data_IF_284601499697
#
_entry.id   IF_284601499697
#
_cell.length_a   1.000
_cell.length_b   1.000
_cell.length_c   1.000
_cell.angle_alpha   90.00
_cell.angle_beta   90.00
_cell.angle_gamma   90.00
#
_symmetry.space_group_name_H-M   'P 1'
#
loop_
_entity.id
_entity.type
_entity.pdbx_description
1 polymer ?
#
# COMPACT_ATOMS: atom_id res chain seq x y z
N UNK A 1 -2.44 4.84 20.64
CA UNK A 1 -1.08 4.52 20.27
C UNK A 1 -0.78 5.42 19.40
N UNK A 2 0.63 5.90 19.31
CA UNK A 2 1.28 6.43 18.86
C UNK A 2 1.28 6.30 17.96
N UNK A 3 2.05 6.76 16.46
CA UNK A 3 1.87 6.35 15.09
C UNK A 3 3.33 5.63 15.24
N UNK A 4 3.88 6.20 15.47
CA UNK A 4 5.47 5.61 15.65
C UNK A 4 5.87 4.39 16.55
N UNK A 5 4.89 4.11 17.25
CA UNK A 5 4.48 2.94 18.06
C UNK A 5 4.25 1.96 17.17
N UNK A 6 2.94 2.21 16.55
CA UNK A 6 2.45 0.89 15.21
C UNK A 6 3.67 0.69 14.72
N UNK A 7 4.72 1.51 13.52
CA UNK A 7 4.88 1.74 12.71
C UNK A 7 6.44 0.49 13.16
N UNK A 8 7.13 0.78 14.55
CA UNK A 8 7.56 -0.15 14.84
C UNK A 8 7.21 -1.65 15.06
N UNK A 9 6.10 -1.61 15.90
CA UNK A 9 5.60 -2.91 16.17
C UNK A 9 5.45 -3.83 14.35
N UNK A 10 4.79 -3.15 13.48
CA UNK A 10 4.50 -3.61 11.94
C UNK A 10 6.13 -4.05 11.70
N UNK A 11 7.18 -3.35 11.68
CA UNK A 11 8.82 -3.49 11.35
C UNK A 11 9.30 -4.58 12.53
N UNK A 12 9.17 -4.98 13.44
CA UNK A 12 9.41 -5.79 14.65
C UNK A 12 8.99 -7.04 14.29
N UNK A 13 7.88 -7.20 13.77
CA UNK A 13 7.11 -8.50 13.44
C UNK A 13 5.77 -8.38 14.81
N UNK A 14 5.94 -7.47 15.47
CA UNK A 14 5.06 -8.02 16.84
C UNK A 14 3.88 -7.48 16.78
N UNK A 15 2.44 -8.34 15.73
CA UNK A 15 1.36 -7.88 15.74
C UNK A 15 0.80 -9.07 15.37
N UNK A 16 -0.33 -9.02 15.69
CA UNK A 16 -1.64 -10.15 15.17
C UNK A 16 -1.70 -10.08 13.76
N UNK A 17 -1.88 -10.86 12.43
CA UNK A 17 -2.34 -10.57 11.10
C UNK A 17 -3.53 -9.45 11.15
N UNK A 18 -4.70 -10.02 11.80
CA UNK A 18 -5.71 -8.92 12.05
C UNK A 18 -5.72 -7.87 12.37
N UNK A 19 -4.60 -7.31 12.61
CA UNK A 19 -4.15 -5.69 13.36
C UNK A 19 -3.72 -5.26 11.70
N UNK A 20 -2.94 -5.96 10.87
CA UNK A 20 -2.79 -5.46 10.04
C UNK A 20 -4.13 -4.74 8.71
N UNK A 21 -5.30 -5.50 9.16
CA UNK A 21 -6.53 -4.62 8.74
C UNK A 21 -6.29 -3.37 9.71
N UNK A 22 -6.27 -3.23 10.52
CA UNK A 22 -6.91 -2.17 11.18
C UNK A 22 -6.21 -1.05 11.55
N UNK A 23 -4.64 -1.48 11.01
CA UNK A 23 -3.33 -0.69 10.31
C UNK A 23 -3.50 0.46 9.06
N UNK A 24 -4.42 -0.44 8.40
CA UNK A 24 -4.93 0.28 7.01
C UNK A 24 -6.07 1.75 7.20
N UNK A 25 -6.57 1.43 8.56
CA UNK A 25 -7.65 2.51 8.50
C UNK A 25 -6.90 3.69 9.13
N UNK A 26 -5.52 3.50 9.61
CA UNK A 26 -4.91 4.59 10.10
C UNK A 26 -4.40 5.49 8.90
N UNK A 27 -5.06 6.56 8.64
CA UNK A 27 -5.12 7.60 7.86
C UNK A 27 -3.62 8.23 7.70
N UNK A 28 -2.73 7.95 8.16
CA UNK A 28 -1.06 8.36 8.16
C UNK A 28 -0.49 7.31 7.21
N UNK A 29 0.35 8.36 6.17
CA UNK A 29 0.94 7.55 5.04
C UNK A 29 2.21 6.68 5.52
N UNK A 30 3.06 7.25 6.57
CA UNK A 30 3.99 6.40 6.89
C UNK A 30 3.37 4.51 7.44
N UNK A 31 1.99 4.84 8.58
CA UNK A 31 1.57 3.21 8.83
C UNK A 31 1.15 2.87 7.98
N UNK A 32 0.54 3.22 6.39
CA UNK A 32 -0.66 2.70 5.50
C UNK A 32 0.87 2.05 4.80
N UNK A 33 2.22 2.86 4.74
CA UNK A 33 3.26 2.30 3.85
C UNK A 33 3.78 1.11 4.54
N UNK A 34 4.53 0.92 5.73
CA UNK A 34 5.06 -0.16 6.43
C UNK A 34 4.10 -0.93 6.35
N UNK A 35 2.47 -0.71 6.49
CA UNK A 35 1.51 -1.80 6.90
C UNK A 35 1.55 -2.79 5.23
N UNK A 36 1.38 -1.61 4.27
CA UNK A 36 1.29 -2.56 3.11
C UNK A 36 2.23 -3.51 2.38
N UNK A 37 3.80 -3.19 2.99
CA UNK A 37 5.28 -4.15 3.04
C UNK A 37 4.98 -4.74 3.64
N UNK A 38 4.59 -4.95 4.97
CA UNK A 38 4.26 -6.33 5.94
C UNK A 38 3.36 -7.21 5.25
N UNK A 39 2.31 -6.80 4.66
CA UNK A 39 1.41 -7.68 4.16
C UNK A 39 1.74 -8.41 2.89
N UNK A 40 2.72 -7.55 1.54
CA UNK A 40 3.39 -8.25 0.83
C UNK A 40 3.97 -9.39 1.39
N UNK A 41 4.91 -8.67 2.15
CA UNK A 41 5.79 -9.57 2.84
C UNK A 41 5.34 -11.11 3.27
N UNK A 42 4.19 -11.33 3.85
CA UNK A 42 3.82 -11.85 4.47
C UNK A 42 2.59 -12.69 3.42
N UNK A 43 2.07 -12.39 2.23
CA UNK A 43 1.54 -12.74 1.18
C UNK A 43 -0.11 -12.82 2.11
N UNK A 44 -0.82 -11.66 2.99
CA UNK A 44 -1.63 -12.06 3.52
C UNK A 44 -2.89 -11.15 2.80
N UNK A 45 -3.25 -11.93 2.43
CA UNK A 45 -5.08 -11.27 1.60
C UNK A 45 -5.67 -11.60 2.18
N UNK A 46 -6.86 -10.77 2.35
CA UNK A 46 -8.26 -11.00 2.49
C UNK A 46 -8.96 -10.03 1.68
N UNK A 47 -10.20 -10.58 1.16
CA UNK A 47 -11.16 -9.80 0.53
C UNK A 47 -11.13 -8.13 1.41
N UNK A 48 -11.26 -7.75 3.22
CA UNK A 48 -11.24 -6.46 3.20
C UNK A 48 -10.09 -5.69 3.50
N UNK A 49 -8.75 -6.61 3.18
CA UNK A 49 -7.51 -6.14 2.96
C UNK A 49 -7.54 -5.42 1.28
N UNK A 50 -8.06 -6.29 0.23
CA UNK A 50 -7.75 -6.25 -1.27
C UNK A 50 -8.68 -4.65 -1.09
N UNK A 51 -10.01 -4.42 -0.84
CA UNK A 51 -11.26 -4.23 -1.01
C UNK A 51 -10.28 -2.07 -0.17
N UNK A 52 -9.77 -2.25 0.83
CA UNK A 52 -9.73 -1.27 1.56
C UNK A 52 -7.91 -0.62 0.39
N UNK A 53 -6.97 -1.43 0.11
CA UNK A 53 -6.34 -1.10 -0.95
C UNK A 53 -6.99 -0.13 -1.88
N UNK A 54 -8.03 -0.87 -2.52
CA UNK A 54 -8.63 -0.23 -3.60
C UNK A 54 -8.71 0.85 -3.32
N UNK A 55 -9.50 1.34 -2.19
CA UNK A 55 -10.04 2.58 -1.64
C UNK A 55 -8.54 3.45 -1.23
N UNK A 56 -7.58 3.23 -0.69
CA UNK A 56 -6.25 4.02 -0.82
C UNK A 56 -6.02 4.31 -2.05
N UNK A 57 -5.78 3.45 -3.10
CA UNK A 57 -5.54 3.18 -4.18
C UNK A 57 -6.24 4.80 -5.19
N UNK A 58 -6.95 5.76 -4.51
CA UNK A 58 -7.97 7.17 -4.44
C UNK A 58 -6.53 7.81 -4.01
N UNK A 59 -6.17 7.65 -3.31
CA UNK A 59 -5.03 8.67 -2.51
C UNK A 59 -3.51 9.33 -2.95
N UNK A 60 -4.12 9.90 -4.07
CA UNK A 60 -2.81 10.20 -5.35
C UNK A 60 -2.60 11.59 -5.07
N UNK A 61 -3.89 12.50 -4.67
CA UNK A 61 -3.54 14.01 -4.27
C UNK A 61 -2.06 14.37 -3.79
N UNK A 62 -2.14 15.80 -3.67
CA UNK A 62 -0.69 16.20 -2.96
C UNK A 62 -0.79 16.24 -1.51
N UNK A 63 -1.45 16.04 -0.50
CA UNK A 63 -2.07 15.33 0.66
C UNK A 63 -1.11 13.77 1.40
N UNK A 64 -1.33 13.56 -0.16
CA UNK A 64 -1.02 12.08 0.01
C UNK A 64 0.34 11.45 -0.40
N UNK A 65 1.73 12.34 -0.99
CA UNK A 65 2.48 12.13 -1.09
C UNK A 65 3.15 11.35 0.10
N UNK A 66 3.73 10.37 -0.66
CA UNK A 66 4.57 9.31 -0.22
C UNK A 66 6.41 9.49 -0.18
N UNK A 67 6.68 9.52 -1.66
CA UNK A 67 7.87 10.63 -1.49
C UNK A 67 8.45 10.72 -3.25
N UNK A 68 8.81 12.10 -3.36
CA UNK A 68 8.91 12.55 -4.46
C UNK A 68 7.33 12.71 -5.34
N UNK A 69 7.13 12.09 -6.26
CA UNK A 69 5.86 11.91 -6.96
C UNK A 69 5.05 11.07 -6.95
N UNK A 70 5.58 9.98 -5.66
CA UNK A 70 5.21 8.84 -5.42
C UNK A 70 3.94 9.24 -4.27
N UNK A 71 2.84 8.49 -4.28
CA UNK A 71 1.63 8.84 -3.74
C UNK A 71 1.68 7.46 -2.93
N UNK A 72 0.73 7.56 -1.56
CA UNK A 72 0.80 6.04 -0.71
C UNK A 72 -0.70 5.26 -1.96
N UNK A 73 -1.59 6.15 -2.68
CA UNK A 73 -2.48 5.46 -3.42
C UNK A 73 -1.78 5.06 -4.58
N UNK A 74 -0.29 5.22 -5.02
CA UNK A 74 0.32 4.43 -6.24
C UNK A 74 1.29 3.31 -5.65
N UNK A 75 1.15 3.25 -4.28
CA UNK A 75 1.58 2.37 -3.42
C UNK A 75 0.65 1.18 -3.32
N UNK A 76 -0.36 1.54 -3.18
CA UNK A 76 -1.25 0.70 -2.83
C UNK A 76 -1.74 0.07 -4.06
N UNK A 77 -1.66 0.24 -5.24
CA UNK A 77 -2.08 -0.29 -6.46
C UNK A 77 -0.38 -0.94 -6.69
N UNK A 78 0.70 -0.94 -6.31
CA UNK A 78 1.58 -1.79 -6.73
C UNK A 78 1.71 -2.95 -5.65
N UNK A 79 0.94 -2.57 -4.33
CA UNK A 79 0.97 -3.60 -3.21
C UNK A 79 -0.68 -4.44 -3.69
N UNK A 80 -1.34 -4.29 -4.74
CA UNK A 80 -2.14 -5.06 -4.76
C UNK A 80 -1.47 -6.03 -5.66
N UNK A 81 -0.95 -5.84 -6.79
CA UNK A 81 0.05 -6.32 -7.99
C UNK A 81 0.92 -7.31 -7.58
N UNK A 82 1.55 -6.73 -6.36
CA UNK A 82 2.65 -7.39 -5.78
C UNK A 82 1.70 -8.94 -4.47
N UNK A 83 0.77 -8.75 -4.55
CA UNK A 83 -0.20 -9.59 -4.03
C UNK A 83 -0.86 -10.94 -5.34
N UNK A 84 -0.60 -10.85 -6.53
CA UNK A 84 -0.74 -11.17 -7.98
C UNK A 84 -2.13 -11.07 -8.27
N UNK A 85 -2.72 -10.02 -7.90
CA UNK A 85 -3.46 -9.22 -8.52
C UNK A 85 -3.36 -9.10 -9.94
N UNK A 86 -4.25 -9.36 -10.93
CA UNK A 86 -4.22 -8.87 -12.46
C UNK A 86 -4.48 -7.67 -12.64
N UNK A 87 -3.27 -6.73 -13.75
CA UNK A 87 -3.66 -5.75 -13.94
C UNK A 87 -4.89 -5.26 -14.91
N UNK A 88 -5.49 -6.44 -15.70
CA UNK A 88 -6.68 -6.42 -16.37
C UNK A 88 -8.19 -6.52 -15.61
N UNK A 89 -7.85 -6.93 -14.28
CA UNK A 89 -8.99 -6.82 -13.42
C UNK A 89 -8.89 -5.68 -12.51
N UNK A 90 -8.16 -5.00 -12.50
CA UNK A 90 -7.29 -3.86 -11.41
C UNK A 90 -7.88 -2.53 -12.09
N UNK A 91 -9.11 -2.01 -12.30
CA UNK A 91 -10.07 -0.66 -12.41
C UNK A 91 -9.09 0.24 -11.58
N UNK A 92 -8.72 0.19 -10.84
CA UNK A 92 -7.80 1.61 -10.33
C UNK A 92 -6.44 1.65 -11.18
N UNK A 93 -5.75 0.63 -11.49
CA UNK A 93 -4.87 0.44 -12.50
C UNK A 93 -5.15 1.11 -13.60
N UNK A 94 -6.09 0.30 -14.48
CA UNK A 94 -6.60 0.77 -15.28
C UNK A 94 -6.85 2.37 -15.96
N UNK A 95 -7.47 2.60 -15.08
CA UNK A 95 -7.93 4.08 -15.10
C UNK A 95 -6.83 5.09 -14.62
N UNK A 96 -5.25 4.62 -14.61
CA UNK A 96 -4.50 5.76 -14.67
C UNK A 96 -3.64 5.88 -15.88
N UNK A 97 -3.40 7.09 -16.25
CA UNK A 97 -2.66 7.86 -17.09
C UNK A 97 -1.21 7.01 -17.41
N UNK A 98 -0.80 7.48 -18.84
CA UNK A 98 0.87 6.15 -18.51
C UNK A 98 1.77 6.77 -17.56
N UNK A 99 1.66 7.70 -17.22
CA UNK A 99 2.59 8.71 -16.30
C UNK A 99 2.01 7.86 -15.05
N UNK A 100 0.96 7.81 -14.35
CA UNK A 100 0.99 7.07 -13.27
C UNK A 100 0.94 5.64 -13.29
N UNK A 101 0.78 5.05 -14.61
CA UNK A 101 0.94 3.53 -14.64
C UNK A 101 2.70 3.06 -14.54
N UNK A 102 3.06 4.40 -15.17
CA UNK A 102 4.78 3.94 -14.86
C UNK A 102 5.15 4.42 -13.58
N UNK A 103 5.23 5.02 -13.30
CA UNK A 103 4.98 4.85 -11.38
C UNK A 103 4.73 3.74 -10.76
N UNK A 104 3.64 3.59 -10.56
CA UNK A 104 3.23 2.32 -9.92
C UNK A 104 3.85 1.14 -11.01
N UNK A 105 4.41 0.55 -11.67
CA UNK A 105 5.45 -0.31 -12.41
C UNK A 105 7.08 -0.28 -11.63
N UNK A 106 7.50 1.14 -11.56
CA UNK A 106 8.66 1.32 -10.52
C UNK A 106 8.72 1.12 -8.94
N UNK A 107 7.09 1.16 -8.80
CA UNK A 107 7.14 0.40 -7.15
C UNK A 107 6.54 -0.68 -7.10
N UNK A 108 6.10 -1.07 -7.97
CA UNK A 108 6.23 -2.71 -7.93
C UNK A 108 8.02 -3.48 -8.09
N UNK A 109 8.48 -2.95 -9.31
CA UNK A 109 9.88 -3.43 -9.45
C UNK A 109 10.66 -3.19 -8.22
N UNK A 110 10.56 -2.09 -7.33
CA UNK A 110 11.44 -1.63 -6.51
C UNK A 110 10.83 -1.93 -5.20
N UNK A 111 9.95 -2.74 -5.47
CA UNK A 111 8.49 -2.53 -3.63
C UNK A 111 9.60 -2.64 -2.19
N UNK A 112 10.74 -3.42 -2.36
CA UNK A 112 11.35 -3.87 -1.58
C UNK A 112 11.98 -2.85 -0.79
N UNK A 113 12.58 -1.55 -1.85
CA UNK A 113 13.54 -0.67 -1.49
C UNK A 113 12.98 0.49 -1.33
N UNK A 114 10.95 0.39 -1.26
CA UNK A 114 10.73 1.97 -1.36
C UNK A 114 10.09 1.96 0.18
N UNK A 115 11.16 3.48 0.94
CA UNK A 115 11.02 3.09 2.12
C UNK A 115 11.83 2.50 3.00
#
# INVERSE_FOLDING_TARGET
>A
MSNNKIIKRIQEGVYDKEELQDFLEINNVFVLSNTMKEIVKIQYKTDAIINRLIEISEYRGKSHVLMGVYTIGHLAIATLLKLELKKEELECYNNLDEYEKNIVLKLEEGYEYVI
#
